data_IF_718422489291
#
_entry.id   IF_718422489291
#
_cell.length_a   1.000
_cell.length_b   1.000
_cell.length_c   1.000
_cell.angle_alpha   90.00
_cell.angle_beta   90.00
_cell.angle_gamma   90.00
#
_symmetry.space_group_name_H-M   'P 1'
#
loop_
_entity.id
_entity.type
_entity.pdbx_description
1 polymer ?
#
# COMPACT_ATOMS: atom_id res chain seq x y z
N UNK A 1 16.24 -15.65 -17.88
CA UNK A 1 16.26 -14.47 -18.20
C UNK A 1 17.06 -13.35 -18.23
N UNK A 2 16.64 -12.65 -19.54
CA UNK A 2 17.98 -11.47 -20.19
C UNK A 2 18.00 -10.60 -19.41
N UNK A 3 18.72 -10.33 -18.43
CA UNK A 3 18.56 -9.07 -16.95
C UNK A 3 18.22 -7.55 -17.71
N UNK A 4 18.75 -7.62 -19.23
CA UNK A 4 18.63 -6.24 -19.98
C UNK A 4 17.61 -6.14 -20.87
N UNK A 5 16.85 -6.22 -20.92
CA UNK A 5 15.39 -5.92 -21.15
C UNK A 5 14.27 -6.29 -20.28
N UNK A 6 14.60 -5.94 -18.61
CA UNK A 6 13.50 -6.48 -17.92
C UNK A 6 13.40 -5.13 -16.89
N UNK A 7 12.81 -4.27 -16.66
CA UNK A 7 12.94 -3.72 -15.30
C UNK A 7 12.09 -3.79 -14.02
N UNK A 8 12.88 -4.29 -13.11
CA UNK A 8 13.06 -5.00 -11.73
C UNK A 8 11.99 -4.02 -11.08
N UNK A 9 12.45 -2.77 -11.19
CA UNK A 9 12.43 -1.50 -10.41
C UNK A 9 10.94 -1.16 -9.37
N UNK A 10 10.16 -1.01 -10.47
CA UNK A 10 8.55 -1.45 -9.97
C UNK A 10 8.71 -2.63 -8.93
N UNK A 11 8.90 -3.50 -9.33
CA UNK A 11 8.86 -4.71 -7.99
C UNK A 11 9.22 -4.60 -7.09
N UNK A 12 10.91 -3.67 -7.01
CA UNK A 12 11.21 -3.87 -5.35
C UNK A 12 10.69 -2.69 -4.65
N UNK A 13 9.77 -1.39 -5.59
CA UNK A 13 9.09 -0.56 -5.04
C UNK A 13 8.16 -1.20 -4.17
N UNK A 14 6.97 -1.77 -5.30
CA UNK A 14 6.42 -2.87 -4.65
C UNK A 14 6.49 -3.23 -3.29
N UNK A 15 7.54 -4.03 -3.11
CA UNK A 15 8.12 -4.95 -1.86
C UNK A 15 8.37 -3.89 -1.02
N UNK A 16 9.19 -3.07 -1.07
CA UNK A 16 9.75 -2.13 0.00
C UNK A 16 8.51 -1.35 0.20
N UNK A 17 7.24 -0.67 -0.45
CA UNK A 17 6.37 0.03 0.22
C UNK A 17 5.69 -1.07 1.14
N UNK A 18 5.35 -2.19 0.58
CA UNK A 18 4.60 -3.22 1.21
C UNK A 18 5.10 -3.50 2.51
N UNK A 19 6.42 -3.44 2.93
CA UNK A 19 7.01 -4.04 4.34
C UNK A 19 6.89 -2.15 4.95
N UNK A 20 7.03 -1.24 4.50
CA UNK A 20 7.12 0.13 5.43
C UNK A 20 6.28 0.53 5.75
N UNK A 21 4.91 -0.19 4.91
CA UNK A 21 3.49 -0.07 5.11
C UNK A 21 3.15 -0.54 6.37
N UNK A 22 3.45 -2.19 6.19
CA UNK A 22 3.54 -3.02 7.25
C UNK A 22 3.77 -2.73 8.87
N UNK A 23 5.62 -2.26 8.78
CA UNK A 23 5.93 -1.59 10.34
C UNK A 23 5.46 -0.02 10.41
N UNK A 24 4.60 0.78 9.55
CA UNK A 24 4.23 2.03 10.41
C UNK A 24 2.66 1.37 10.66
N UNK A 25 2.17 0.96 9.80
CA UNK A 25 0.62 0.49 10.70
C UNK A 25 0.50 -0.86 11.72
N UNK A 26 1.76 -1.22 11.39
CA UNK A 26 2.13 -2.58 13.13
C UNK A 26 2.41 -1.44 14.30
N UNK A 27 2.82 -0.14 14.01
CA UNK A 27 3.60 0.41 15.11
C UNK A 27 2.41 1.32 15.65
N UNK A 28 1.60 1.83 14.88
CA UNK A 28 0.43 2.32 15.51
C UNK A 28 -0.78 1.50 15.96
N UNK A 29 -1.11 0.43 15.34
CA UNK A 29 -1.51 -1.06 16.16
C UNK A 29 -1.28 -1.04 17.66
N UNK A 30 0.18 -1.48 17.49
CA UNK A 30 0.70 -1.57 18.67
C UNK A 30 0.82 -0.35 19.86
N UNK A 31 1.11 0.87 19.32
CA UNK A 31 1.10 2.34 20.33
C UNK A 31 -0.90 2.20 20.72
N UNK A 32 -1.20 1.81 19.90
CA UNK A 32 -3.40 1.68 20.34
C UNK A 32 -3.44 1.12 21.23
N UNK A 33 -2.38 -0.11 21.88
CA UNK A 33 -2.90 -0.91 22.90
C UNK A 33 -2.25 -1.01 24.37
N UNK A 34 -1.26 0.07 24.22
CA UNK A 34 -0.72 0.70 25.38
C UNK A 34 -1.41 1.67 25.81
N UNK A 35 -1.58 1.28 27.58
CA UNK A 35 -2.82 1.94 28.24
C UNK A 35 -2.43 3.34 28.62
N UNK A 36 -0.68 3.31 28.69
CA UNK A 36 -0.10 4.26 29.25
C UNK A 36 0.40 5.70 28.40
N UNK A 37 -0.55 5.50 27.00
CA UNK A 37 -0.51 6.47 26.24
C UNK A 37 -1.63 7.04 26.30
N UNK A 38 -2.40 6.70 26.58
CA UNK A 38 -4.12 7.59 27.01
C UNK A 38 -4.43 7.87 25.88
N UNK A 39 -4.39 7.41 24.56
CA UNK A 39 -4.87 8.13 23.37
C UNK A 39 -6.44 7.61 23.07
N UNK A 40 -7.01 7.34 24.17
CA UNK A 40 -8.62 8.07 24.29
C UNK A 40 -8.78 9.33 24.94
N UNK A 41 -8.09 9.55 25.63
CA UNK A 41 -7.98 11.05 26.42
C UNK A 41 -7.40 12.20 25.46
N UNK A 42 -6.37 11.64 25.35
CA UNK A 42 -5.43 12.75 24.63
C UNK A 42 -5.80 12.70 22.76
N UNK A 43 -6.68 13.05 22.25
CA UNK A 43 -7.60 13.02 21.37
C UNK A 43 -6.57 13.33 20.27
N UNK A 44 -5.59 14.46 20.74
CA UNK A 44 -4.81 15.07 19.47
C UNK A 44 -3.55 14.36 19.82
N UNK A 45 -2.76 13.57 20.44
CA UNK A 45 -1.86 12.96 20.72
C UNK A 45 -1.95 11.53 19.63
N UNK A 46 -3.51 11.13 19.86
CA UNK A 46 -4.01 10.13 18.71
C UNK A 46 -4.17 10.53 17.56
N UNK A 47 -4.45 11.94 16.58
CA UNK A 47 -5.14 11.97 15.73
C UNK A 47 -3.31 12.26 15.16
N UNK A 48 -2.32 13.19 15.68
CA UNK A 48 -0.53 13.32 15.14
C UNK A 48 -0.16 11.95 15.11
N UNK A 49 -0.56 10.87 16.22
CA UNK A 49 0.19 9.66 15.84
C UNK A 49 -0.13 8.97 14.60
N UNK A 50 -1.48 8.77 14.74
CA UNK A 50 -1.83 8.32 13.73
C UNK A 50 -1.59 8.84 12.36
N UNK A 51 -1.69 10.31 11.87
CA UNK A 51 -1.21 11.20 10.77
C UNK A 51 0.57 11.12 10.59
N UNK A 52 1.47 10.79 11.59
CA UNK A 52 2.94 10.79 11.47
C UNK A 52 2.86 9.56 10.88
N UNK A 53 1.45 7.83 11.05
CA UNK A 53 1.98 6.76 10.18
C UNK A 53 1.52 6.72 9.04
N UNK A 54 0.12 7.49 8.63
CA UNK A 54 -0.42 7.20 7.72
C UNK A 54 -0.52 7.90 6.47
N UNK A 55 0.39 9.37 7.12
CA UNK A 55 0.56 9.99 5.89
C UNK A 55 1.92 9.86 4.91
N UNK A 56 2.99 9.43 5.48
CA UNK A 56 3.90 8.52 4.61
C UNK A 56 3.69 7.59 4.11
N UNK A 57 2.72 6.18 4.62
CA UNK A 57 2.00 5.07 4.18
C UNK A 57 1.40 5.63 2.78
N UNK A 58 0.59 7.05 3.00
CA UNK A 58 -0.55 7.16 1.88
C UNK A 58 0.31 7.59 0.47
N UNK A 59 1.54 8.75 0.63
CA UNK A 59 1.99 9.26 -0.06
C UNK A 59 3.18 7.89 -0.78
N UNK A 60 3.89 6.95 -0.02
CA UNK A 60 4.45 6.16 -0.60
C UNK A 60 3.24 4.95 -1.01
N UNK A 61 2.26 4.33 -0.91
CA UNK A 61 1.17 4.15 -1.73
C UNK A 61 1.35 4.42 -3.13
N UNK A 62 0.72 5.58 -3.19
CA UNK A 62 0.43 6.58 -3.75
C UNK A 62 1.58 6.26 -5.51
N UNK A 63 2.84 6.90 -4.49
CA UNK A 63 3.86 6.72 -5.94
C UNK A 63 4.30 5.47 -6.08
N UNK A 64 4.71 4.52 -5.34
CA UNK A 64 4.47 3.16 -5.90
C UNK A 64 3.88 2.72 -6.88
N UNK A 65 2.32 2.55 -6.40
CA UNK A 65 1.24 2.79 -7.58
C UNK A 65 1.46 2.88 -9.38
N UNK A 66 1.40 4.89 -8.78
CA UNK A 66 1.90 5.49 -10.04
C UNK A 66 3.33 5.08 -10.65
N UNK A 67 4.24 4.75 -10.00
CA UNK A 67 5.47 4.38 -10.67
C UNK A 67 5.00 2.99 -11.01
N UNK A 68 4.46 1.70 -10.61
CA UNK A 68 4.56 0.56 -11.22
C UNK A 68 3.28 0.54 -12.29
N UNK A 69 2.44 1.53 -12.39
CA UNK A 69 1.59 2.14 -13.92
C UNK A 69 2.35 2.39 -15.16
N UNK A 70 3.32 3.49 -15.11
CA UNK A 70 4.73 4.11 -15.77
C UNK A 70 4.88 2.55 -16.38
N UNK A 71 6.00 1.99 -15.34
CA UNK A 71 6.52 0.90 -15.79
C UNK A 71 6.21 -0.22 -16.55
N UNK A 72 4.43 -0.43 -16.29
CA UNK A 72 3.82 -1.07 -17.41
C UNK A 72 3.52 -0.69 -18.30
N UNK A 73 3.74 0.81 -18.51
CA UNK A 73 2.84 1.03 -19.74
C UNK A 73 3.82 1.42 -20.74
N UNK A 74 5.48 1.02 -20.58
CA UNK A 74 6.54 1.03 -21.47
C UNK A 74 6.83 -0.28 -22.24
N UNK A 75 5.73 -1.43 -22.02
CA UNK A 75 5.91 -2.37 -22.56
C UNK A 75 4.84 -2.38 -24.00
N UNK A 76 5.25 -2.84 -24.99
CA UNK A 76 6.46 -3.92 -25.31
C UNK A 76 8.03 -3.72 -25.25
N UNK A 77 8.38 -2.18 -25.32
CA UNK A 77 9.37 -2.16 -25.39
C UNK A 77 10.57 -1.99 -24.30
N UNK A 78 9.85 -2.00 -23.01
CA UNK A 78 10.88 -2.34 -21.87
C UNK A 78 9.79 -2.87 -21.06
N UNK A 79 10.08 -4.21 -20.67
CA UNK A 79 8.91 -5.83 -20.03
C UNK A 79 9.13 -5.87 -18.71
N UNK A 80 8.49 -5.53 -17.51
CA UNK A 80 8.31 -6.00 -16.42
C UNK A 80 7.98 -7.12 -15.82
N UNK A 81 8.36 -7.56 -14.43
CA UNK A 81 7.50 -9.03 -14.33
C UNK A 81 6.36 -9.41 -14.37
N UNK A 82 5.73 -8.15 -14.18
CA UNK A 82 4.06 -8.37 -14.51
C UNK A 82 3.72 -8.64 -16.14
N UNK A 83 4.07 -7.67 -16.77
CA UNK A 83 3.67 -7.64 -18.65
C UNK A 83 4.28 -9.03 -18.92
N UNK A 84 5.82 -8.88 -18.55
CA UNK A 84 6.38 -10.97 -19.42
C UNK A 84 5.86 -11.45 -18.85
N UNK A 85 5.17 -12.18 -17.15
CA UNK A 85 4.95 -13.60 -17.04
C UNK A 85 3.58 -13.07 -17.62
N UNK A 86 2.82 -12.26 -17.55
CA UNK A 86 1.21 -12.46 -18.06
C UNK A 86 1.24 -12.42 -19.60
N UNK A 87 2.49 -11.69 -20.31
CA UNK A 87 2.09 -12.48 -21.66
C UNK A 87 3.19 -13.99 -21.93
N UNK A 88 4.12 -14.00 -21.26
CA UNK A 88 4.28 -15.83 -21.51
C UNK A 88 3.58 -16.77 -20.62
N UNK A 89 2.50 -16.31 -20.11
CA UNK A 89 1.34 -17.34 -19.32
C UNK A 89 0.61 -17.91 -20.40
N UNK A 90 0.62 -17.24 -22.13
CA UNK A 90 -0.59 -18.14 -23.16
C UNK A 90 0.39 -18.00 -23.74
N UNK A 91 2.03 -17.50 -24.00
CA UNK A 91 2.42 -18.20 -25.31
C UNK A 91 2.29 -19.84 -25.36
N UNK A 92 2.58 -20.45 -26.25
CA UNK A 92 2.72 -21.84 -26.52
C UNK A 92 4.17 -21.89 -26.42
N UNK A 93 5.27 -22.86 -26.01
CA UNK A 93 6.31 -23.02 -26.11
C UNK A 93 6.47 -22.85 -27.72
N UNK A 94 7.03 -22.02 -28.05
CA UNK A 94 7.51 -21.72 -29.61
C UNK A 94 8.15 -22.86 -30.11
N UNK A 95 6.88 -23.43 -31.02
CA UNK A 95 7.46 -24.23 -32.03
C UNK A 95 8.11 -23.36 -32.83
N UNK A 96 9.53 -23.10 -32.46
CA UNK A 96 10.48 -22.76 -33.93
C UNK A 96 10.82 -23.98 -33.26
N UNK A 97 11.39 -24.08 -34.96
CA UNK A 97 12.08 -25.11 -35.30
C UNK A 97 13.21 -25.55 -35.05
N UNK A 98 13.23 -25.82 -33.09
CA UNK A 98 14.33 -25.88 -32.45
C UNK A 98 15.00 -27.03 -33.45
N UNK A 99 16.04 -27.15 -33.14
CA UNK A 99 16.98 -29.08 -34.00
C UNK A 99 16.68 -29.93 -33.12
N UNK A 100 16.17 -30.91 -33.93
CA UNK A 100 15.88 -32.55 -33.00
C UNK A 100 16.14 -32.63 -31.88
N UNK A 101 17.47 -32.22 -31.57
CA UNK A 101 18.53 -32.24 -30.57
C UNK A 101 18.33 -31.10 -29.16
N UNK A 102 17.09 -30.11 -29.19
CA UNK A 102 17.10 -29.58 -28.10
C UNK A 102 15.37 -29.67 -28.36
N UNK A 103 15.13 -30.99 -27.83
CA UNK A 103 13.76 -31.10 -27.34
C UNK A 103 13.48 -30.48 -25.93
N UNK A 104 12.71 -29.47 -25.57
CA UNK A 104 12.34 -29.06 -23.89
C UNK A 104 11.96 -30.06 -23.05
N UNK A 105 12.45 -29.83 -21.97
CA UNK A 105 12.38 -31.26 -21.25
C UNK A 105 10.56 -31.11 -20.92
N UNK A 106 10.19 -32.68 -20.83
CA UNK A 106 8.79 -33.15 -20.73
C UNK A 106 8.51 -32.39 -19.49
N UNK A 107 7.65 -31.66 -18.95
CA UNK A 107 7.52 -30.91 -18.16
C UNK A 107 7.81 -29.27 -17.77
N UNK A 108 8.28 -28.87 -18.70
CA UNK A 108 9.02 -27.41 -18.62
C UNK A 108 7.51 -26.58 -19.64
N UNK A 109 6.47 -26.96 -18.88
CA UNK A 109 5.53 -25.96 -19.04
C UNK A 109 5.43 -24.44 -18.94
N UNK A 110 4.71 -23.52 -19.46
CA UNK A 110 4.47 -22.22 -18.87
C UNK A 110 3.21 -21.76 -18.15
N UNK A 111 2.97 -22.88 -17.24
CA UNK A 111 1.78 -23.23 -16.09
C UNK A 111 2.55 -22.33 -15.23
N UNK A 112 3.89 -22.20 -14.55
CA UNK A 112 4.56 -21.13 -13.68
C UNK A 112 4.00 -19.33 -14.20
N UNK A 113 4.22 -19.61 -15.29
CA UNK A 113 3.92 -18.05 -15.82
C UNK A 113 2.37 -17.62 -15.43
N UNK A 114 1.43 -18.31 -15.49
CA UNK A 114 0.31 -18.08 -15.34
C UNK A 114 0.55 -17.68 -13.20
N UNK A 115 0.44 -18.64 -12.51
CA UNK A 115 0.65 -18.36 -11.21
C UNK A 115 1.15 -16.61 -11.04
N UNK A 116 2.55 -16.46 -11.47
CA UNK A 116 3.56 -15.48 -11.62
C UNK A 116 2.68 -14.58 -11.96
N UNK A 117 1.91 -14.30 -13.13
CA UNK A 117 1.44 -13.17 -14.03
C UNK A 117 0.13 -12.83 -12.57
N UNK A 118 -0.41 -13.84 -11.85
CA UNK A 118 -1.69 -13.46 -10.79
C UNK A 118 -1.04 -12.67 -9.84
N UNK A 119 0.05 -13.69 -9.45
CA UNK A 119 0.47 -13.14 -8.24
C UNK A 119 1.66 -11.60 -8.43
N UNK A 120 1.91 -10.96 -9.09
CA UNK A 120 2.25 -9.83 -9.52
C UNK A 120 1.30 -8.96 -9.96
N UNK A 121 -0.22 -9.24 -10.66
CA UNK A 121 -1.05 -8.55 -10.51
C UNK A 121 -1.81 -8.15 -9.25
N UNK A 122 -1.64 -9.15 -8.09
CA UNK A 122 -2.12 -8.65 -6.96
C UNK A 122 -1.21 -8.20 -5.97
N UNK A 123 0.09 -8.19 -6.74
CA UNK A 123 0.60 -7.15 -5.67
C UNK A 123 0.53 -5.17 -6.04
N UNK A 124 0.38 -5.63 -7.28
CA UNK A 124 -0.17 -4.09 -7.90
C UNK A 124 -1.73 -3.76 -7.62
N UNK A 125 -2.85 -4.80 -7.41
CA UNK A 125 -4.55 -4.09 -6.98
C UNK A 125 -4.21 -4.22 -5.78
N UNK A 126 -3.65 -5.08 -4.74
CA UNK A 126 -3.68 -5.04 -3.48
C UNK A 126 -2.74 -4.00 -2.85
N UNK A 127 -1.46 -3.15 -3.39
CA UNK A 127 -1.10 -1.88 -3.10
C UNK A 127 -2.01 -0.85 -3.45
N UNK A 128 -2.63 -0.73 -4.25
CA UNK A 128 -3.87 -0.20 -4.46
C UNK A 128 -4.87 0.20 -4.04
N UNK A 129 -5.15 -1.17 -3.14
CA UNK A 129 -6.31 -1.37 -2.01
C UNK A 129 -6.09 -0.50 -1.13
N UNK A 130 -4.90 -0.93 -0.86
CA UNK A 130 -3.87 -0.15 0.56
C UNK A 130 -4.24 0.80 0.85
N UNK A 131 -3.88 1.79 -0.57
CA UNK A 131 -3.79 3.08 -0.67
C UNK A 131 -4.93 3.74 -0.37
N UNK A 132 -6.25 3.31 -0.99
CA UNK A 132 -7.66 3.55 -1.01
C UNK A 132 -8.03 3.59 0.99
N UNK A 133 -8.05 2.25 1.13
CA UNK A 133 -7.98 2.26 2.92
C UNK A 133 -7.03 3.07 3.71
N UNK A 134 -5.52 3.33 3.46
CA UNK A 134 -5.10 4.75 4.49
C UNK A 134 -5.26 5.88 4.23
N UNK A 135 -5.69 6.19 2.76
CA UNK A 135 -6.57 7.35 2.15
C UNK A 135 -8.05 7.55 3.05
N UNK A 136 -8.61 6.82 2.92
CA UNK A 136 -10.25 6.47 4.01
C UNK A 136 -9.86 7.12 5.38
N UNK A 137 -8.87 6.56 5.91
CA UNK A 137 -8.32 6.68 7.52
C UNK A 137 -7.85 7.80 7.81
N UNK A 138 -6.70 8.15 6.86
CA UNK A 138 -6.55 9.39 6.77
C UNK A 138 -7.27 10.36 7.10
N UNK A 139 -8.46 10.30 6.31
CA UNK A 139 -9.74 11.21 6.08
C UNK A 139 -10.66 10.93 7.48
N UNK A 140 -10.93 9.95 8.05
CA UNK A 140 -11.31 9.71 9.13
C UNK A 140 -10.86 10.53 10.05
N UNK A 141 -9.43 10.13 10.28
CA UNK A 141 -8.58 10.72 11.32
C UNK A 141 -8.80 12.49 11.40
N UNK A 142 -8.70 12.81 10.62
CA UNK A 142 -8.44 14.70 10.23
C UNK A 142 -9.90 14.73 10.85
N UNK A 143 -11.27 14.49 10.20
CA UNK A 143 -12.47 14.42 10.52
C UNK A 143 -12.83 14.35 11.76
N UNK A 144 -12.46 13.36 12.54
CA UNK A 144 -12.27 13.35 13.96
C UNK A 144 -11.53 13.94 14.85
N UNK A 145 -10.37 14.48 14.30
CA UNK A 145 -9.30 15.31 15.24
C UNK A 145 -9.98 16.95 14.91
N UNK A 146 -10.30 17.12 13.54
CA UNK A 146 -11.46 18.31 13.85
C UNK A 146 -12.76 18.87 14.58
N UNK A 147 -13.64 17.47 14.47
CA UNK A 147 -14.54 17.42 15.70
C UNK A 147 -14.37 17.47 16.88
N UNK A 148 -13.48 16.72 17.62
CA UNK A 148 -12.82 16.87 18.76
C UNK A 148 -12.38 18.23 18.96
N UNK A 149 -11.74 18.73 18.54
CA UNK A 149 -11.04 19.89 18.75
C UNK A 149 -12.12 21.04 18.31
N UNK A 150 -13.34 21.04 17.90
CA UNK A 150 -14.80 22.05 17.68
C UNK A 150 -15.10 21.43 18.55
N UNK A 151 -15.59 20.30 19.31
CA UNK A 151 -16.45 20.03 20.80
C UNK A 151 -15.32 20.45 21.72
N UNK A 152 -14.29 20.85 22.09
CA UNK A 152 -13.15 20.88 23.31
C UNK A 152 -13.70 22.48 23.36
N UNK A 153 -13.65 23.28 22.01
CA UNK A 153 -13.57 24.58 21.71
C UNK A 153 -15.17 25.18 22.41
N UNK A 154 -16.32 24.53 21.67
CA UNK A 154 -17.64 24.51 22.10
C UNK A 154 -17.39 24.71 23.95
N UNK A 155 -17.23 23.16 24.33
CA UNK A 155 -17.04 22.75 25.84
C UNK A 155 -16.33 24.25 26.73
N UNK A 156 -15.36 24.95 26.05
CA UNK A 156 -14.62 26.11 26.76
C UNK A 156 -14.97 27.50 26.81
N UNK A 157 -16.39 27.90 25.24
CA UNK A 157 -16.90 29.01 25.31
C UNK A 157 -18.59 28.50 26.27
N UNK A 158 -19.14 27.03 26.48
CA UNK A 158 -19.96 27.06 27.16
C UNK A 158 -19.71 26.94 29.13
N UNK A 159 -18.46 26.97 29.23
CA UNK A 159 -18.05 27.31 30.69
C UNK A 159 -17.47 28.53 30.90
N UNK A 160 -17.02 29.40 29.62
CA UNK A 160 -17.10 31.34 29.95
C UNK A 160 -18.16 31.65 30.00
N UNK A 161 -19.36 30.94 29.66
CA UNK A 161 -20.66 31.94 29.31
C UNK A 161 -21.27 31.68 30.75
N UNK A 162 -20.65 30.51 31.83
CA UNK A 162 -21.57 29.98 32.91
C UNK A 162 -22.43 29.73 32.71
N UNK A 163 -22.80 28.46 31.70
CA UNK A 163 -23.96 27.55 31.42
C UNK A 163 -23.88 26.62 32.08
N UNK A 164 -22.13 26.19 31.88
CA UNK A 164 -21.75 25.19 32.48
C UNK A 164 -20.66 25.05 33.76
N UNK A 165 -21.28 24.65 34.83
CA UNK A 165 -20.41 24.80 36.03
C UNK A 165 -18.29 24.38 35.82
N UNK A 166 -18.05 24.86 36.54
CA UNK A 166 -16.14 24.86 35.73
C UNK A 166 -16.18 23.73 36.83
N UNK A 167 -16.97 23.09 37.35
CA UNK A 167 -15.98 21.95 38.48
C UNK A 167 -16.56 21.09 37.96
N UNK A 168 -17.36 20.15 37.12
CA UNK A 168 -17.93 19.05 36.95
C UNK A 168 -16.12 17.77 36.25
N UNK A 169 -15.85 16.97 36.76
CA UNK A 169 -14.87 16.35 37.11
C UNK A 169 -15.44 15.48 35.44
#
# INVERSE_FOLDING_TARGET
MWPQHFDVQGTKALIASSVVTLVLCGAFLIASFIPKLALRQKYTLRALLSLATLLPTLLLTLITTVWAHILNGNAPDVDTIQTWTCKMQSSRPLEQDLPEGIAMPPGMGNGDFKSLCQSSKFALWGTLVVFLLVGASTGVTMITWIADKWAARQHRKEVEMGNIPADLP
#
